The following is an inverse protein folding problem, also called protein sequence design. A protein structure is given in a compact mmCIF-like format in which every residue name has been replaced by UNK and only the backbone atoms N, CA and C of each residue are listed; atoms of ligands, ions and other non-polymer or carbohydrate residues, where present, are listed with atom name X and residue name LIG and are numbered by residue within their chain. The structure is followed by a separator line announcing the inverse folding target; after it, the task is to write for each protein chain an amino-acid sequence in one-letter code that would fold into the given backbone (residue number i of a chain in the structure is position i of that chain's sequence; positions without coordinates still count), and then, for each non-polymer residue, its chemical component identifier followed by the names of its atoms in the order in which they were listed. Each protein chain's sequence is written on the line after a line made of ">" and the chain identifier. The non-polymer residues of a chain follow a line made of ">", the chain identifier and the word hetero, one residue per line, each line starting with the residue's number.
data_IF_890897703626
#
_entry.id   IF_890897703626
#
_cell.length_a   1.000
_cell.length_b   1.000
_cell.length_c   1.000
_cell.angle_alpha   90.00
_cell.angle_beta   90.00
_cell.angle_gamma   90.00
#
_symmetry.space_group_name_H-M   'P 1'
#
loop_
_entity.id
_entity.type
_entity.pdbx_description
1 polymer ?
#
# COMPACT_ATOMS: atom_id res chain seq x y z
N UNK A 1 3.75 -25.24 1.70
CA UNK A 1 3.96 -24.50 -0.02
C UNK A 1 4.17 -23.53 -0.35
N UNK A 2 5.12 -22.96 -0.53
CA UNK A 2 5.51 -21.46 -0.47
C UNK A 2 4.96 -20.26 -1.33
N UNK A 3 4.69 -19.29 -0.15
CA UNK A 3 3.62 -17.87 -0.82
C UNK A 3 4.61 -16.96 -0.87
N UNK A 4 4.94 -15.67 -1.55
CA UNK A 4 5.41 -14.82 -1.19
C UNK A 4 3.98 -13.75 -0.85
N UNK A 5 4.58 -12.60 0.40
CA UNK A 5 3.48 -11.63 0.57
C UNK A 5 4.51 -10.61 -0.25
N UNK A 6 3.23 -10.11 -1.54
CA UNK A 6 3.28 -9.14 -2.35
C UNK A 6 3.29 -8.01 -1.85
N UNK A 7 4.80 -7.82 -1.90
CA UNK A 7 5.19 -6.00 -1.58
C UNK A 7 6.15 -5.70 -2.67
N UNK A 8 5.48 -4.71 -3.55
CA UNK A 8 6.29 -4.37 -4.74
C UNK A 8 6.34 -2.83 -4.45
N UNK A 9 7.74 -2.66 -4.14
CA UNK A 9 8.15 -1.54 -4.21
C UNK A 9 7.89 -0.34 -5.31
N UNK A 10 7.60 1.00 -5.46
CA UNK A 10 8.19 1.72 -6.27
C UNK A 10 9.46 2.23 -6.81
N UNK A 11 10.16 1.56 -7.76
CA UNK A 11 11.41 2.03 -8.50
C UNK A 11 12.51 2.21 -7.29
N UNK A 12 13.54 1.96 -6.95
CA UNK A 12 14.65 2.33 -6.20
C UNK A 12 15.88 1.71 -6.92
N UNK A 13 16.78 2.90 -7.76
CA UNK A 13 18.17 2.95 -7.52
C UNK A 13 18.78 3.40 -6.31
N UNK A 14 19.24 2.39 -5.77
CA UNK A 14 20.17 2.98 -4.40
C UNK A 14 21.51 2.27 -4.83
N UNK A 15 22.85 3.00 -4.73
CA UNK A 15 24.05 2.58 -4.66
C UNK A 15 24.45 2.72 -3.65
N UNK A 16 25.49 1.43 -3.45
CA UNK A 16 26.00 1.13 -2.18
C UNK A 16 26.35 2.38 -1.05
N UNK A 17 26.26 3.03 -0.13
CA UNK A 17 26.90 3.48 1.28
C UNK A 17 26.31 3.51 2.48
N UNK A 18 27.52 2.66 3.54
CA UNK A 18 27.56 2.30 4.85
C UNK A 18 27.10 3.61 5.86
N UNK A 19 26.63 2.62 6.84
CA UNK A 19 25.62 2.35 7.45
C UNK A 19 26.14 2.04 9.70
N UNK A 20 25.17 2.59 10.16
CA UNK A 20 25.51 3.05 11.12
C UNK A 20 23.88 3.84 12.05
N UNK A 21 24.10 4.86 11.74
CA UNK A 21 23.29 6.21 11.92
C UNK A 21 21.71 6.08 11.34
N UNK A 22 21.73 5.01 10.36
CA UNK A 22 20.43 4.92 9.59
C UNK A 22 19.56 4.38 9.87
N UNK A 23 20.01 3.06 11.50
CA UNK A 23 18.75 2.17 12.07
C UNK A 23 18.57 3.05 13.47
N UNK A 24 18.64 4.23 13.89
CA UNK A 24 17.98 4.70 14.93
C UNK A 24 16.99 5.41 14.27
N UNK A 25 17.36 6.57 13.06
CA UNK A 25 16.44 6.91 12.24
C UNK A 25 14.72 6.65 12.22
N UNK A 26 15.38 5.37 11.34
CA UNK A 26 14.21 4.71 10.89
C UNK A 26 13.54 3.63 11.51
N UNK A 27 14.23 3.48 13.45
CA UNK A 27 12.99 2.89 14.16
C UNK A 27 12.48 3.64 14.49
N UNK A 28 12.50 5.08 14.51
CA UNK A 28 11.37 5.96 15.34
C UNK A 28 10.54 7.20 13.81
N UNK A 29 11.08 6.55 12.95
CA UNK A 29 10.34 7.15 11.66
C UNK A 29 9.04 5.99 11.56
N UNK A 30 9.48 4.48 11.77
CA UNK A 30 8.62 3.59 11.40
C UNK A 30 7.55 3.67 12.92
N UNK A 31 7.86 3.97 13.55
CA UNK A 31 7.11 3.81 15.32
C UNK A 31 6.33 5.33 15.34
N UNK A 32 6.43 6.36 14.57
CA UNK A 32 5.33 7.66 14.42
C UNK A 32 4.66 7.29 13.25
N UNK A 33 5.02 5.79 12.04
CA UNK A 33 4.36 5.70 10.86
C UNK A 33 2.85 5.09 11.35
N UNK A 34 3.51 4.11 12.16
CA UNK A 34 2.87 2.91 12.72
C UNK A 34 1.65 3.43 13.86
N UNK A 35 1.99 4.74 14.73
CA UNK A 35 1.38 5.71 15.77
C UNK A 35 -0.31 5.91 14.67
N UNK A 36 0.22 6.68 13.74
CA UNK A 36 -0.53 7.45 13.16
C UNK A 36 -1.25 6.58 11.61
N UNK A 37 -1.05 5.16 11.54
CA UNK A 37 -1.57 3.98 11.36
C UNK A 37 -3.36 3.89 11.93
N UNK A 38 -2.80 3.54 13.35
CA UNK A 38 -3.28 2.65 14.28
C UNK A 38 -4.48 4.08 14.60
N UNK A 39 -4.23 5.21 14.80
CA UNK A 39 -4.57 6.60 14.68
C UNK A 39 -6.13 6.70 13.57
N UNK A 40 -5.64 5.88 12.56
CA UNK A 40 -6.51 5.79 11.78
C UNK A 40 -7.47 5.05 11.37
N UNK A 41 -6.89 3.48 11.39
CA UNK A 41 -6.88 2.41 11.22
C UNK A 41 -6.90 1.82 12.81
N UNK A 42 -8.06 2.12 13.39
CA UNK A 42 -7.56 1.40 14.98
C UNK A 42 -8.54 -0.25 15.04
N UNK A 43 -7.90 -1.02 15.62
CA UNK A 43 -8.52 -2.46 15.77
C UNK A 43 -9.54 -2.82 15.93
N UNK A 44 -10.57 -3.55 15.52
CA UNK A 44 -12.26 -3.37 15.89
C UNK A 44 -12.45 -2.41 14.70
N UNK A 45 -11.76 -1.08 14.34
CA UNK A 45 -12.73 -0.35 13.56
C UNK A 45 -13.48 -1.27 12.32
N UNK A 46 -14.51 -0.55 11.90
CA UNK A 46 -15.64 -0.90 10.71
C UNK A 46 -15.16 -0.21 9.99
N UNK A 47 -14.93 -0.86 8.71
CA UNK A 47 -14.93 0.08 7.08
C UNK A 47 -15.63 -0.10 6.59
N UNK A 48 -16.51 0.62 5.06
CA UNK A 48 -17.44 0.05 4.33
C UNK A 48 -16.49 0.50 3.05
N UNK A 49 -16.02 -0.95 2.28
CA UNK A 49 -15.61 -0.66 1.07
C UNK A 49 -16.20 -0.69 -0.19
N UNK A 50 -15.38 -0.10 -1.21
CA UNK A 50 -16.43 -0.30 -2.63
C UNK A 50 -15.36 -1.49 -3.11
N UNK A 51 -15.92 -2.70 -2.84
CA UNK A 51 -15.11 -3.79 -3.96
C UNK A 51 -15.71 -3.69 -5.37
N UNK A 52 -14.37 -4.18 -6.03
CA UNK A 52 -14.80 -4.33 -7.70
C UNK A 52 -14.34 -5.60 -7.71
N UNK A 53 -15.55 -7.04 -8.06
CA UNK A 53 -15.38 -8.35 -8.25
C UNK A 53 -14.57 -7.78 -9.90
N UNK A 54 -13.62 -9.17 -9.89
CA UNK A 54 -13.00 -9.80 -11.51
C UNK A 54 -13.85 -9.42 -12.69
N UNK A 55 -15.50 -9.83 -12.45
CA UNK A 55 -16.09 -9.93 -13.87
C UNK A 55 -17.41 -8.87 -13.30
N UNK A 56 -17.00 -7.60 -12.66
CA UNK A 56 -17.98 -6.64 -12.40
C UNK A 56 -17.39 -5.24 -12.63
N UNK A 57 -18.31 -4.69 -13.52
CA UNK A 57 -17.55 -2.97 -13.50
C UNK A 57 -18.47 -2.04 -12.71
N UNK A 58 -19.23 -2.81 -11.51
CA UNK A 58 -19.53 -2.42 -10.38
C UNK A 58 -19.44 -2.24 -8.97
N UNK A 59 -18.83 -1.05 -8.31
CA UNK A 59 -18.47 -1.47 -6.97
C UNK A 59 -19.91 -2.00 -6.01
N UNK A 60 -19.72 -3.09 -5.58
CA UNK A 60 -19.92 -3.62 -4.74
C UNK A 60 -19.78 -3.46 -2.96
N UNK A 61 -20.92 -2.63 -2.17
CA UNK A 61 -20.47 -2.44 -0.57
C UNK A 61 -19.89 -3.77 0.50
N UNK A 62 -18.19 -3.81 0.49
CA UNK A 62 -17.98 -4.80 1.80
C UNK A 62 -17.75 -4.15 2.96
N UNK A 63 -18.44 -4.32 3.71
CA UNK A 63 -18.08 -4.07 5.47
C UNK A 63 -17.15 -5.15 5.59
N UNK A 64 -16.37 -4.73 6.68
CA UNK A 64 -15.17 -5.10 6.97
C UNK A 64 -14.93 -4.81 8.45
N UNK A 65 -14.03 -5.59 9.70
CA UNK A 65 -13.91 -5.03 10.25
C UNK A 65 -12.35 -5.86 10.41
N UNK A 66 -11.95 -4.31 11.44
CA UNK A 66 -10.25 -4.27 11.21
C UNK A 66 -9.96 -5.41 12.13
N UNK A 67 -9.05 -6.31 12.27
CA UNK A 67 -8.45 -7.15 13.37
C UNK A 67 -7.43 -6.87 13.86
N UNK A 68 -6.40 -6.22 12.95
CA UNK A 68 -5.04 -5.81 13.41
C UNK A 68 -4.46 -4.72 11.90
N UNK A 69 -3.54 -3.87 12.40
CA UNK A 69 -2.61 -3.47 11.46
C UNK A 69 -1.04 -3.91 11.52
N UNK A 70 -1.03 -3.62 10.36
CA UNK A 70 0.65 -4.73 10.20
C UNK A 70 1.84 -3.22 10.04
N UNK A 71 3.20 -3.07 10.93
CA UNK A 71 3.91 -2.06 10.77
C UNK A 71 4.23 -1.99 9.61
N UNK A 72 4.33 -0.70 8.92
CA UNK A 72 4.52 0.06 7.54
C UNK A 72 5.75 -0.79 7.26
N UNK A 73 5.59 -1.86 6.24
CA UNK A 73 7.26 -2.39 5.62
C UNK A 73 6.96 -2.09 3.71
N UNK A 74 5.38 -1.29 3.63
CA UNK A 74 5.31 -0.76 2.22
C UNK A 74 5.06 0.87 2.41
N UNK A 75 5.02 1.01 0.69
CA UNK A 75 4.17 2.15 1.08
C UNK A 75 2.82 2.32 0.91
N UNK A 76 2.12 0.94 1.42
CA UNK A 76 0.64 1.10 1.42
C UNK A 76 0.45 0.59 2.63
N UNK A 77 -0.53 1.13 3.38
CA UNK A 77 -0.93 0.60 4.53
C UNK A 77 -1.52 -1.13 4.64
N UNK A 78 -1.36 -1.94 5.41
CA UNK A 78 -1.35 -3.35 5.08
C UNK A 78 -2.16 -3.57 6.63
N UNK A 79 -3.44 -4.25 6.62
CA UNK A 79 -4.56 -4.73 7.47
C UNK A 79 -4.77 -5.77 7.60
N UNK A 80 -5.41 -6.46 8.44
CA UNK A 80 -5.83 -7.56 8.64
C UNK A 80 -7.24 -7.35 8.89
N UNK A 81 -8.21 -7.94 7.99
CA UNK A 81 -9.76 -7.47 8.02
C UNK A 81 -10.44 -8.76 7.80
N UNK A 82 -11.73 -9.03 8.97
CA UNK A 82 -12.70 -10.00 8.81
C UNK A 82 -14.12 -8.98 7.64
N UNK A 83 -14.38 -9.98 6.49
CA UNK A 83 -15.67 -9.59 6.51
C UNK A 83 -16.70 -9.95 7.06
N UNK A 84 -17.62 -8.96 6.77
CA UNK A 84 -18.85 -8.90 7.30
C UNK A 84 -20.23 -9.59 6.72
N UNK A 85 -19.89 -9.81 5.97
CA UNK A 85 -20.71 -10.02 4.81
C UNK A 85 -20.25 -10.90 3.39
N UNK A 86 -21.04 -11.87 2.47
CA UNK A 86 -20.23 -12.24 1.16
C UNK A 86 -19.73 -13.36 1.02
N UNK A 87 -18.98 -14.13 0.28
CA UNK A 87 -18.14 -15.84 0.08
C UNK A 87 -16.67 -15.55 0.14
N UNK A 88 -16.33 -14.42 1.21
CA UNK A 88 -15.19 -14.36 1.14
C UNK A 88 -14.26 -15.16 2.79
N UNK A 89 -13.47 -15.42 2.19
CA UNK A 89 -12.73 -16.17 3.72
C UNK A 89 -12.70 -15.36 5.36
N UNK A 90 -12.50 -16.05 6.35
CA UNK A 90 -13.23 -15.52 7.35
C UNK A 90 -11.51 -14.38 7.72
N UNK A 91 -10.93 -14.21 7.10
CA UNK A 91 -9.87 -13.34 6.96
C UNK A 91 -9.23 -12.94 5.66
N UNK A 92 -8.67 -12.11 5.53
CA UNK A 92 -8.07 -11.10 4.17
C UNK A 92 -6.86 -9.83 5.12
N UNK A 93 -6.33 -9.64 3.99
CA UNK A 93 -4.99 -8.56 3.51
C UNK A 93 -6.24 -7.58 3.11
N UNK A 94 -6.31 -6.32 3.98
CA UNK A 94 -6.46 -5.25 2.80
C UNK A 94 -4.98 -4.11 2.57
N UNK A 95 -4.78 -4.32 1.56
CA UNK A 95 -3.89 -2.93 1.49
C UNK A 95 -4.45 -1.95 0.88
N UNK A 96 -4.30 -0.50 1.52
CA UNK A 96 -5.12 0.46 1.43
C UNK A 96 -3.73 1.86 1.43
N UNK A 97 -3.85 2.58 -0.28
CA UNK A 97 -2.34 3.53 -0.73
C UNK A 97 -2.97 4.72 0.01
N UNK A 98 -3.10 4.39 1.33
CA UNK A 98 -3.80 5.85 2.31
C UNK A 98 -2.28 6.95 1.81
N UNK A 99 -2.74 8.14 1.38
CA UNK A 99 -1.55 9.39 1.52
C UNK A 99 -1.22 9.27 3.07
N UNK A 100 -1.96 9.69 3.50
CA UNK A 100 -1.60 10.00 5.31
C UNK A 100 -0.53 8.98 5.81
N UNK A 101 -0.74 8.16 5.53
CA UNK A 101 0.01 7.07 5.92
C UNK A 101 0.69 6.33 5.34
N UNK A 102 1.83 5.16 5.92
CA UNK A 102 2.86 4.34 5.85
C UNK A 102 4.27 5.22 4.63
N UNK A 103 4.47 4.62 4.11
CA UNK A 103 6.55 5.37 3.88
C UNK A 103 5.67 6.36 2.54
N UNK A 104 6.03 6.95 2.97
CA UNK A 104 6.04 8.82 1.86
C UNK A 104 6.84 8.93 0.97
N UNK A 105 7.44 8.49 0.62
CA UNK A 105 8.67 8.96 -0.33
C UNK A 105 10.28 8.87 0.94
N UNK A 106 11.24 9.23 -0.23
CA UNK A 106 12.67 8.98 0.28
C UNK A 106 13.22 10.51 0.44
N UNK A 107 12.49 11.79 -0.06
CA UNK A 107 13.11 13.03 -0.56
C UNK A 107 13.71 13.66 0.70
N UNK A 108 14.54 14.25 1.14
CA UNK A 108 14.84 14.30 2.12
C UNK A 108 13.83 15.78 2.75
N UNK A 109 12.91 16.31 2.58
CA UNK A 109 11.49 16.76 2.96
C UNK A 109 10.69 16.07 3.25
N UNK A 110 10.60 15.29 4.10
CA UNK A 110 10.00 14.18 4.63
C UNK A 110 8.55 15.39 5.69
N UNK A 111 7.58 15.62 4.96
CA UNK A 111 6.78 16.13 6.12
C UNK A 111 5.73 15.53 5.93
N UNK A 112 5.50 15.42 7.46
CA UNK A 112 4.66 13.89 7.78
C UNK A 112 3.43 15.07 7.44
N UNK A 113 2.45 13.98 7.70
CA UNK A 113 1.25 14.61 7.50
C UNK A 113 0.22 15.11 8.40
N UNK A 114 -0.21 16.35 8.69
CA UNK A 114 -0.70 16.86 9.95
C UNK A 114 -2.75 16.64 9.08
N UNK A 115 -3.27 16.50 9.45
CA UNK A 115 -4.87 16.62 9.77
C UNK A 115 -5.58 18.40 9.39
N UNK A 116 -4.37 19.48 9.72
CA UNK A 116 -4.37 20.50 9.25
C UNK A 116 -4.09 20.46 7.53
N UNK A 117 -4.24 19.74 7.04
CA UNK A 117 -3.52 20.59 5.52
C UNK A 117 -4.47 19.72 4.76
N UNK A 118 -5.57 19.09 5.24
CA UNK A 118 -6.72 18.57 4.50
C UNK A 118 -7.69 19.84 3.90
N UNK A 119 -8.24 21.07 5.17
CA UNK A 119 -8.81 22.09 4.54
C UNK A 119 -8.08 22.73 3.40
N UNK A 120 -7.13 23.00 3.22
CA UNK A 120 -5.80 23.83 2.69
C UNK A 120 -6.01 22.84 1.19
N UNK A 121 -5.58 21.24 1.18
CA UNK A 121 -5.55 21.13 -0.37
C UNK A 121 -7.10 21.01 -0.68
N UNK A 122 -8.02 20.51 0.10
CA UNK A 122 -9.19 20.39 -0.46
C UNK A 122 -9.84 21.75 -1.17
N UNK A 123 -9.61 23.18 -0.62
CA UNK A 123 -9.53 24.38 -1.35
C UNK A 123 -8.59 24.62 -2.27
N UNK A 124 -7.75 24.21 -2.22
CA UNK A 124 -6.63 24.23 -3.49
C UNK A 124 -6.98 23.40 -4.80
N UNK A 125 -7.47 22.58 -4.64
CA UNK A 125 -7.50 20.73 -5.58
C UNK A 125 -8.88 21.53 -6.03
N UNK A 126 -9.75 22.05 -5.75
CA UNK A 126 -10.91 22.34 -5.86
C UNK A 126 -11.09 23.87 -6.65
N UNK A 127 -9.89 24.93 -6.35
CA UNK A 127 -9.63 25.98 -7.35
C UNK A 127 -8.93 25.09 -8.66
N UNK A 128 -8.16 24.81 -8.52
CA UNK A 128 -7.38 23.72 -9.85
C UNK A 128 -8.56 23.48 -10.64
N UNK A 129 -9.64 22.10 -10.13
CA UNK A 129 -10.34 21.66 -11.14
C UNK A 129 -11.58 22.85 -11.67
N UNK A 130 -11.67 23.96 -10.84
CA UNK A 130 -12.48 24.91 -11.36
C UNK A 130 -11.53 25.91 -12.41
N UNK A 131 -10.79 25.38 -12.73
CA UNK A 131 -9.62 26.57 -13.53
C UNK A 131 -9.08 27.76 -13.07
N UNK A 132 -9.37 28.01 -11.65
CA UNK A 132 -9.60 29.24 -11.25
C UNK A 132 -7.86 29.11 -10.69
N UNK A 133 -7.20 27.92 -10.66
CA UNK A 133 -5.74 28.10 -10.20
C UNK A 133 -4.91 27.05 -11.26
N UNK A 134 -3.76 27.39 -11.54
CA UNK A 134 -2.58 26.81 -12.53
C UNK A 134 -2.92 24.87 -12.07
N UNK A 135 -2.69 24.08 -13.10
CA UNK A 135 -2.62 22.97 -12.87
C UNK A 135 -1.23 22.54 -13.23
N UNK A 136 -1.02 22.39 -12.09
CA UNK A 136 1.23 21.95 -12.76
C UNK A 136 1.52 20.10 -12.57
N UNK A 137 0.46 19.91 -11.73
CA UNK A 137 -0.05 18.45 -11.14
C UNK A 137 -0.12 17.05 -12.75
N UNK A 138 0.90 16.63 -12.62
CA UNK A 138 0.73 15.66 -13.87
C UNK A 138 -0.98 14.78 -13.52
N UNK A 139 -0.83 13.94 -12.62
CA UNK A 139 -1.41 13.70 -11.76
C UNK A 139 -3.12 13.85 -12.12
N UNK A 140 -3.00 14.68 -12.12
CA UNK A 140 -4.37 15.83 -12.09
C UNK A 140 -4.65 16.34 -13.37
N UNK A 141 -3.80 15.71 -14.74
CA UNK A 141 -4.02 15.77 -16.31
C UNK A 141 -3.26 17.32 -16.27
N UNK A 142 -2.28 17.93 -15.57
CA UNK A 142 -1.34 19.11 -15.73
C UNK A 142 -0.75 18.73 -16.92
N UNK A 143 -0.58 19.61 -18.15
CA UNK A 143 0.45 19.51 -19.13
C UNK A 143 1.90 20.15 -18.99
N UNK A 144 2.35 21.36 -17.97
CA UNK A 144 3.24 21.50 -17.20
C UNK A 144 3.85 21.17 -15.81
N UNK A 145 4.58 20.48 -16.41
CA UNK A 145 5.18 19.94 -15.05
C UNK A 145 6.03 21.01 -14.26
N UNK A 146 5.82 21.14 -13.17
CA UNK A 146 6.47 22.30 -12.26
C UNK A 146 7.49 20.78 -11.19
N UNK A 147 8.45 20.61 -11.97
CA UNK A 147 9.81 20.13 -11.58
C UNK A 147 10.98 21.08 -11.47
N UNK A 148 11.49 20.70 -10.01
CA UNK A 148 12.69 21.64 -9.52
C UNK A 148 12.00 23.18 -8.78
N UNK A 149 10.99 23.24 -8.64
CA UNK A 149 10.49 24.08 -7.97
C UNK A 149 10.33 23.82 -6.18
N UNK A 150 11.55 24.49 -5.20
CA UNK A 150 11.21 24.17 -3.52
C UNK A 150 9.66 24.44 -3.56
N UNK A 151 9.10 22.87 -2.96
CA UNK A 151 7.58 22.72 -2.70
C UNK A 151 7.71 23.66 -1.60
N UNK A 152 6.58 24.70 -1.37
CA UNK A 152 6.55 26.00 -0.57
C UNK A 152 5.48 25.53 -0.02
N UNK A 153 4.28 25.00 0.06
CA UNK A 153 3.40 24.38 0.48
C UNK A 153 3.06 22.93 0.76
N UNK A 154 2.41 22.54 1.53
CA UNK A 154 2.83 21.26 2.42
C UNK A 154 1.31 20.56 1.53
N UNK A 155 0.15 21.07 1.41
CA UNK A 155 -1.04 20.44 0.42
C UNK A 155 -0.35 19.71 -1.10
N UNK A 156 0.51 20.64 -1.61
CA UNK A 156 1.56 20.01 -3.06
C UNK A 156 1.70 19.07 -2.97
N UNK A 157 2.66 18.28 -1.65
CA UNK A 157 3.14 17.27 -1.07
C UNK A 157 2.04 16.39 -1.40
N UNK A 158 0.86 16.54 -0.71
CA UNK A 158 -0.28 15.48 -0.70
C UNK A 158 -0.62 15.05 -1.90
N UNK A 159 -0.83 15.91 -3.01
CA UNK A 159 -1.38 15.30 -4.15
C UNK A 159 -0.16 14.73 -5.42
N UNK A 160 1.28 15.24 -4.50
CA UNK A 160 1.86 13.84 -5.61
C UNK A 160 2.55 12.83 -4.54
N UNK A 161 2.28 13.03 -3.79
CA UNK A 161 2.41 11.37 -2.38
C UNK A 161 1.29 10.62 -3.02
N UNK A 162 0.09 10.87 -3.28
CA UNK A 162 -1.14 10.47 -3.40
C UNK A 162 -1.19 10.17 -5.11
N UNK A 163 -0.52 10.86 -6.18
CA UNK A 163 0.22 10.57 -7.44
C UNK A 163 0.96 9.12 -7.70
N UNK A 164 1.85 9.60 -7.05
CA UNK A 164 2.69 8.29 -6.36
C UNK A 164 1.88 6.85 -6.29
N UNK A 165 1.48 6.84 -5.12
CA UNK A 165 0.94 5.78 -4.59
C UNK A 165 0.09 5.32 -5.20
N UNK A 166 -0.85 5.78 -5.61
CA UNK A 166 -2.10 5.45 -6.97
C UNK A 166 -1.35 5.04 -8.24
N UNK A 167 -0.38 5.94 -8.95
CA UNK A 167 0.86 4.75 -9.92
C UNK A 167 1.31 3.97 -9.40
N UNK A 168 1.59 3.58 -8.45
CA UNK A 168 2.64 2.14 -7.87
C UNK A 168 1.39 1.20 -7.39
N UNK A 169 -0.55 1.37 -6.70
CA UNK A 169 -1.53 0.68 -6.77
C UNK A 169 -1.57 0.13 -8.18
N UNK A 170 -1.96 1.12 -9.20
CA UNK A 170 -2.23 0.81 -10.66
C UNK A 170 -1.32 0.11 -11.50
N UNK A 171 -0.45 -0.31 -10.83
CA UNK A 171 0.79 -1.12 -11.32
C UNK A 171 0.99 -2.13 -10.52
N UNK A 172 0.85 -2.58 -9.15
CA UNK A 172 0.48 -3.85 -8.61
C UNK A 172 -0.83 -4.64 -8.97
N UNK A 173 -1.77 -3.71 -9.18
CA UNK A 173 -3.26 -4.41 -9.50
C UNK A 173 -3.08 -4.89 -10.50
N UNK A 174 -2.32 -4.71 -11.82
CA UNK A 174 -1.82 -4.68 -12.95
C UNK A 174 -1.40 -5.85 -13.49
N UNK A 175 -0.21 -6.35 -12.27
CA UNK A 175 1.08 -7.34 -11.67
C UNK A 175 0.02 -8.63 -11.28
N UNK A 176 -0.76 -7.91 -10.54
CA UNK A 176 -1.58 -9.24 -10.14
C UNK A 176 -2.72 -9.84 -11.22
N UNK A 177 -3.23 -9.06 -12.00
CA UNK A 177 -3.73 -9.47 -13.12
C UNK A 177 -3.37 -10.34 -14.09
N UNK A 178 -1.87 -10.04 -14.27
CA UNK A 178 -1.24 -10.62 -15.43
C UNK A 178 -0.31 -11.99 -14.81
N UNK A 179 -0.20 -12.05 -13.63
CA UNK A 179 0.34 -13.38 -12.82
C UNK A 179 -0.58 -13.72 -12.38
N UNK A 180 -1.94 -14.28 -12.86
CA UNK A 180 -2.92 -14.96 -12.44
C UNK A 180 -2.95 -16.48 -11.95
N UNK A 181 -1.86 -16.79 -12.74
CA UNK A 181 -1.56 -18.68 -12.70
C UNK A 181 -1.26 -18.88 -11.67
N UNK A 182 -0.16 -18.13 -11.24
CA UNK A 182 0.85 -17.75 -10.25
C UNK A 182 -0.01 -17.99 -8.00
N UNK A 183 -1.28 -17.24 -8.63
CA UNK A 183 -2.32 -16.66 -7.30
C UNK A 183 -2.72 -18.23 -6.70
N UNK A 184 -2.82 -18.06 -5.04
CA UNK A 184 -3.18 -19.02 -4.33
C UNK A 184 -2.19 -19.70 -4.66
N UNK A 185 -0.96 -20.16 -5.22
CA UNK A 185 0.03 -21.32 -5.03
C UNK A 185 1.43 -20.94 -5.24
N UNK A 186 2.21 -19.14 -5.48
CA UNK A 186 3.07 -18.85 -5.97
C UNK A 186 3.11 -17.45 -5.04
N UNK A 187 1.94 -17.16 -5.29
CA UNK A 187 1.60 -15.27 -4.46
C UNK A 187 0.45 -15.12 -4.03
N UNK A 188 0.13 -14.54 -3.23
CA UNK A 188 -1.43 -14.71 -2.47
C UNK A 188 -2.58 -14.14 -3.32
N UNK A 189 -3.32 -14.66 -3.15
CA UNK A 189 -5.16 -14.64 -4.24
C UNK A 189 -5.20 -13.31 -3.75
N UNK A 190 -5.59 -12.49 -5.63
CA UNK A 190 -5.82 -11.51 -5.47
C UNK A 190 -7.54 -11.69 -5.46
N UNK A 191 -8.28 -10.59 -4.20
CA UNK A 191 -9.22 -10.91 -4.93
C UNK A 191 -10.40 -10.21 -5.70
N UNK A 192 -9.44 -8.41 -5.61
CA UNK A 192 -9.64 -7.51 -6.11
C UNK A 192 -9.53 -5.96 -5.80
N UNK A 193 -9.79 -4.88 -6.37
CA UNK A 193 -9.60 -3.21 -6.25
C UNK A 193 -10.87 -3.63 -5.13
N UNK A 194 -10.15 -2.42 -4.39
CA UNK A 194 -11.63 -2.16 -3.06
C UNK A 194 -11.34 -0.15 -3.50
N UNK A 195 -11.70 0.66 -3.08
CA UNK A 195 -11.83 1.85 -2.50
C UNK A 195 -12.59 2.42 -1.60
N UNK A 196 -11.82 2.50 -0.36
CA UNK A 196 -12.48 3.29 0.74
C UNK A 196 -12.92 4.53 0.96
N UNK A 197 -14.13 5.03 1.19
CA UNK A 197 -14.55 6.61 0.45
C UNK A 197 -14.22 7.08 2.06
N UNK A 198 -13.51 8.31 1.64
CA UNK A 198 -13.23 9.48 2.88
C UNK A 198 -14.21 10.14 2.66
N UNK A 199 -15.25 11.00 1.73
CA UNK A 199 -16.32 11.44 2.02
C UNK A 199 -17.71 11.11 1.67
N UNK A 200 -19.40 12.09 2.13
CA UNK A 200 -19.79 11.59 1.14
C UNK A 200 -19.57 12.40 -0.20
N UNK A 201 -20.98 12.05 -1.59
CA UNK A 201 -21.03 12.82 -2.18
C UNK A 201 -21.47 14.33 -2.10
N UNK A 202 -21.78 15.19 -2.75
CA UNK A 202 -20.51 14.76 -4.30
C UNK A 202 -18.99 15.06 -3.66
N UNK A 203 -18.70 13.84 -5.42
CA UNK A 203 -17.00 13.41 -5.48
C UNK A 203 -16.73 14.84 -5.60
N UNK A 204 -15.43 14.93 -5.55
CA UNK A 204 -14.77 16.15 -5.96
C UNK A 204 -13.49 15.54 -7.05
N UNK A 205 -12.84 14.32 -6.23
CA UNK A 205 -11.53 14.22 -7.01
C UNK A 205 -10.96 13.03 -6.22
N UNK A 206 -10.56 11.81 -6.87
CA UNK A 206 -9.94 11.12 -6.61
C UNK A 206 -8.93 11.12 -5.03
N UNK A 207 -8.55 12.25 -5.54
CA UNK A 207 -7.36 12.12 -4.03
C UNK A 207 -7.78 12.78 -2.78
N UNK A 208 -9.29 12.92 -2.90
CA UNK A 208 -9.76 13.49 -1.52
C UNK A 208 -11.23 12.57 -1.33
N UNK A 209 -11.72 12.06 -2.52
CA UNK A 209 -13.26 11.37 -2.22
C UNK A 209 -12.62 9.68 -1.66
N UNK A 210 -11.65 8.97 -2.18
CA UNK A 210 -11.51 7.72 -1.24
C UNK A 210 -10.11 6.89 -1.88
N UNK A 211 -9.43 6.32 -0.98
CA UNK A 211 -8.36 5.63 -0.70
C UNK A 211 -8.09 4.20 -1.72
N UNK A 212 -7.53 4.59 -2.80
CA UNK A 212 -7.19 3.29 -3.49
C UNK A 212 -6.99 2.47 -2.68
N UNK A 213 -7.29 0.79 -2.58
CA UNK A 213 -6.54 -0.46 -2.07
C UNK A 213 -7.16 -1.76 -2.92
N UNK A 214 -6.38 -2.91 -2.27
CA UNK A 214 -7.17 -3.99 -2.76
C UNK A 214 -7.34 -5.03 -1.79
N UNK A 215 -8.05 -6.26 -1.87
CA UNK A 215 -7.95 -7.39 -1.30
C UNK A 215 -7.17 -8.48 -1.71
N UNK A 216 -6.30 -9.12 -0.76
CA UNK A 216 -5.75 -10.19 -1.08
C UNK A 216 -6.05 -11.30 0.41
N UNK A 217 -5.35 -12.11 -0.17
CA UNK A 217 -5.18 -13.84 0.78
C UNK A 217 -4.73 -13.80 1.70
N UNK A 218 -4.76 -13.76 3.22
CA UNK A 218 -4.33 -13.80 4.52
C UNK A 218 -3.81 -15.24 4.16
N UNK A 219 -2.39 -15.49 4.81
CA UNK A 219 -1.94 -16.89 5.12
C UNK A 219 -1.24 -16.73 6.26
N UNK A 220 -1.80 -17.74 7.08
CA UNK A 220 -1.34 -17.75 8.33
C UNK A 220 -0.37 -18.69 8.60
N UNK A 221 0.88 -18.01 8.00
CA UNK A 221 2.27 -19.39 8.00
C UNK A 221 3.28 -18.13 8.47
N UNK A 222 4.54 -18.70 8.94
CA UNK A 222 5.10 -17.85 9.74
C UNK A 222 6.12 -17.76 8.03
N UNK A 223 6.48 -16.62 8.94
CA UNK A 223 7.98 -15.60 7.55
C UNK A 223 8.85 -16.51 7.68
N UNK A 224 9.97 -16.34 6.67
CA UNK A 224 11.28 -17.31 6.59
C UNK A 224 12.14 -16.56 7.66
N UNK A 225 11.79 -15.38 7.72
CA UNK A 225 12.67 -14.24 8.38
C UNK A 225 12.47 -15.77 10.46
N UNK A 226 11.33 -15.87 10.33
CA UNK A 226 10.96 -16.17 12.00
C UNK A 226 11.43 -18.24 12.04
N UNK A 227 12.22 -18.44 10.99
CA UNK A 227 12.29 -19.76 10.65
C UNK A 227 13.95 -20.09 11.23
N UNK A 228 14.32 -21.21 11.89
CA UNK A 228 15.61 -21.53 11.88
C UNK A 228 15.76 -22.76 11.38
N UNK A 229 16.50 -22.60 10.07
CA UNK A 229 17.26 -24.07 9.43
C UNK A 229 17.63 -24.74 10.35
N UNK A 230 17.39 -26.20 10.22
CA UNK A 230 18.05 -27.04 11.58
C UNK A 230 17.00 -27.03 12.19
N UNK A 231 15.84 -26.31 12.86
CA UNK A 231 15.37 -26.45 13.70
C UNK A 231 13.72 -26.35 13.55
N UNK A 232 13.20 -25.40 12.63
CA UNK A 232 12.22 -25.95 12.05
C UNK A 232 11.94 -26.28 10.89
N UNK A 233 12.54 -26.05 10.05
CA UNK A 233 13.04 -26.47 8.35
C UNK A 233 13.98 -27.30 8.46
N UNK A 234 14.01 -28.90 7.30
CA UNK A 234 14.88 -29.55 7.46
C UNK A 234 16.16 -28.56 6.48
N UNK A 235 17.17 -29.21 6.34
CA UNK A 235 18.07 -28.68 4.71
C UNK A 235 17.58 -29.00 3.43
N UNK A 236 16.94 -30.23 3.25
CA UNK A 236 16.37 -30.49 2.46
C UNK A 236 15.23 -29.59 1.93
N UNK A 237 14.63 -29.06 3.02
CA UNK A 237 13.20 -28.47 2.55
C UNK A 237 13.93 -26.75 1.97
N UNK A 238 14.74 -25.97 2.80
CA UNK A 238 15.51 -25.07 2.71
C UNK A 238 15.83 -25.13 1.60
N UNK A 239 16.72 -26.04 0.71
CA UNK A 239 16.88 -26.22 -0.70
C UNK A 239 15.87 -26.23 -1.62
N UNK A 240 14.35 -27.09 -0.95
CA UNK A 240 13.31 -27.14 -2.01
C UNK A 240 13.32 -25.59 -1.68
N UNK A 241 13.04 -24.47 -1.23
CA UNK A 241 12.22 -23.23 -0.81
C UNK A 241 12.98 -22.65 -1.57
N UNK A 242 14.51 -22.56 -1.74
CA UNK A 242 15.42 -21.84 -2.74
C UNK A 242 15.24 -22.01 -4.04
N UNK A 243 15.12 -23.27 -4.39
CA UNK A 243 14.90 -23.58 -5.96
C UNK A 243 13.37 -22.84 -6.09
N UNK A 244 12.15 -23.01 -5.44
CA UNK A 244 10.93 -22.39 -5.34
C UNK A 244 11.38 -20.93 -5.66
N UNK A 245 11.87 -20.27 -5.02
CA UNK A 245 11.97 -18.64 -4.76
C UNK A 245 12.89 -18.12 -5.99
N UNK A 246 13.69 -19.34 -6.51
CA UNK A 246 14.41 -18.70 -7.76
C UNK A 246 13.81 -18.94 -9.27
N UNK A 247 12.63 -19.86 -9.19
CA UNK A 247 11.95 -19.49 -10.43
C UNK A 247 10.66 -18.73 -10.59
N UNK A 248 10.74 -18.20 -9.39
CA UNK A 248 9.70 -16.73 -9.19
C UNK A 248 10.21 -15.39 -9.93
N UNK A 249 9.93 -14.80 -10.85
CA UNK A 249 10.03 -13.88 -11.66
C UNK A 249 10.41 -12.91 -10.61
N UNK A 250 11.76 -11.56 -11.81
CA UNK A 250 12.39 -10.73 -11.37
C UNK A 250 11.85 -9.84 -10.12
N UNK A 251 11.62 -10.39 -8.77
CA UNK A 251 11.17 -9.59 -7.65
C UNK A 251 12.08 -8.76 -6.89
N UNK A 252 12.25 -7.81 -7.36
CA UNK A 252 12.55 -6.20 -6.64
C UNK A 252 12.65 -6.40 -5.43
N UNK A 253 12.32 -7.51 -4.18
CA UNK A 253 12.28 -7.17 -2.99
C UNK A 253 11.65 -8.47 -2.29
N UNK A 254 12.21 -9.74 -3.16
CA UNK A 254 12.56 -10.83 -1.90
C UNK A 254 13.67 -10.59 -1.30
N UNK A 255 13.00 -10.59 0.19
CA UNK A 255 13.29 -10.70 1.59
C UNK A 255 12.53 -11.86 2.19
N UNK A 256 13.41 -12.31 3.09
CA UNK A 256 12.68 -13.39 3.79
C UNK A 256 11.58 -13.10 4.47
N UNK A 257 11.55 -11.62 4.78
CA UNK A 257 10.28 -11.09 5.82
C UNK A 257 8.76 -11.11 4.84
N UNK A 258 9.04 -11.54 3.21
CA UNK A 258 8.12 -11.33 2.10
C UNK A 258 8.05 -13.10 1.87
N UNK A 259 8.35 -13.92 2.37
CA UNK A 259 8.07 -15.47 1.98
C UNK A 259 7.46 -15.95 3.25
N UNK A 260 6.39 -16.57 2.99
CA UNK A 260 6.16 -17.44 3.63
C UNK A 260 6.01 -19.13 3.57
N UNK A 261 5.84 -20.19 4.48
CA UNK A 261 5.67 -21.34 4.24
C UNK A 261 4.76 -22.11 3.88
#
# INVERSE_FOLDING_TARGET
>A
MLRFAAAFPSRSRSYVQTSTDIFNSRSHAAQTSQSLVDTIYSPRARLILEFTPANSNTGQKLPVAIEKSFAPFTSAVVLLVQPLNGPFPSRMILKLNDRRCGNRGYDSSDLPWYPSVEPVLYKNLREILRGARENGFKCLGGTVPRYGIVRTEGWEKEIEVWGEKARAWRTEVRAYHLLQSLQGTVIPRFFGPVKLPLRAPPAMHAVNDFVPGMLLEYLDAPSLEDVKVGVDVTTTQAECISQNILDCVEHWDIRLGNILL
#
